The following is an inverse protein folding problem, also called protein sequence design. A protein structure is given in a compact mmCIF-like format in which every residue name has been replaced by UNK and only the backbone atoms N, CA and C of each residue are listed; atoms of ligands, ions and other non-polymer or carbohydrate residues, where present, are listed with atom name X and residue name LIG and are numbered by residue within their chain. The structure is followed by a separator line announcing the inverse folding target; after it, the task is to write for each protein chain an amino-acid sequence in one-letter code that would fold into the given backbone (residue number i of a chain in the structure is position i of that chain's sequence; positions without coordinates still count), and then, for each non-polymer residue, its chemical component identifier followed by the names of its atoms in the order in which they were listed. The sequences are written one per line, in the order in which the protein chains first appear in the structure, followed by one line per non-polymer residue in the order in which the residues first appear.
data_IF_872877774067
#
_entry.id   IF_872877774067
#
_cell.length_a   1.000
_cell.length_b   1.000
_cell.length_c   1.000
_cell.angle_alpha   90.00
_cell.angle_beta   90.00
_cell.angle_gamma   90.00
#
_symmetry.space_group_name_H-M   'P 1'
#
loop_
_entity.id
_entity.type
_entity.pdbx_description
1 polymer ?
#
# COMPACT_ATOMS: atom_id res chain seq x y z
N UNK A 1 15.22 3.30 3.69
CA UNK A 1 14.37 2.61 3.33
C UNK A 1 13.88 2.93 2.39
N UNK A 2 14.16 1.93 1.25
CA UNK A 2 13.75 2.58 -0.18
C UNK A 2 11.99 1.90 0.00
N UNK A 3 11.31 2.64 -0.62
CA UNK A 3 9.73 1.91 -0.97
C UNK A 3 9.57 2.85 -2.63
N UNK A 4 8.56 1.63 -3.16
CA UNK A 4 7.43 2.49 -3.96
C UNK A 4 5.96 1.92 -4.07
N UNK A 5 5.18 2.92 -4.22
CA UNK A 5 3.76 2.58 -3.96
C UNK A 5 3.20 3.26 -5.54
N UNK A 6 2.32 1.93 -5.93
CA UNK A 6 1.52 1.85 -6.90
C UNK A 6 -0.30 2.10 -6.75
N UNK A 7 -0.50 2.56 -7.62
CA UNK A 7 -2.51 2.88 -7.49
C UNK A 7 -2.60 2.74 -8.76
N UNK A 8 -3.66 1.68 -9.27
CA UNK A 8 -4.49 1.39 -10.15
C UNK A 8 -5.53 2.74 -10.12
N UNK A 9 -5.83 3.45 -10.97
CA UNK A 9 -6.80 4.42 -10.95
C UNK A 9 -7.50 3.65 -12.14
N UNK A 10 -8.84 3.43 -12.09
CA UNK A 10 -10.02 2.85 -13.10
C UNK A 10 -10.74 2.53 -12.46
N UNK A 11 -12.16 1.99 -13.74
CA UNK A 11 -12.97 0.96 -13.56
C UNK A 11 -12.61 -0.32 -12.57
N UNK A 12 -11.46 -0.67 -12.27
CA UNK A 12 -10.62 -1.79 -11.40
C UNK A 12 -10.76 -1.39 -9.90
N UNK A 13 -11.80 -1.82 -8.90
CA UNK A 13 -11.93 -1.80 -7.81
C UNK A 13 -9.94 -1.46 -7.27
N UNK A 14 -9.89 -0.22 -6.62
CA UNK A 14 -8.76 0.19 -6.59
C UNK A 14 -8.04 -0.90 -5.84
N UNK A 15 -6.95 -1.17 -6.62
CA UNK A 15 -5.61 -2.05 -6.26
C UNK A 15 -4.18 -1.52 -5.97
N UNK A 16 -4.21 -0.64 -4.60
CA UNK A 16 -3.07 -0.10 -3.88
C UNK A 16 -2.20 -1.35 -3.61
N UNK A 17 -1.01 -1.16 -4.02
CA UNK A 17 0.49 -1.65 -4.06
C UNK A 17 1.89 -1.22 -3.81
N UNK A 18 2.13 -1.87 -2.55
CA UNK A 18 3.45 -1.05 -2.21
C UNK A 18 4.79 -1.97 -1.95
N UNK A 19 6.23 -1.75 -1.79
CA UNK A 19 7.33 -2.49 -1.65
C UNK A 19 7.72 -1.90 -0.71
N UNK A 20 8.61 -2.54 -0.07
CA UNK A 20 9.63 -1.62 0.63
C UNK A 20 10.84 -2.67 0.67
N UNK A 21 12.25 -1.84 0.89
CA UNK A 21 13.32 -2.46 0.89
C UNK A 21 14.25 -1.83 1.64
N UNK A 22 15.10 -2.51 2.40
CA UNK A 22 16.23 -2.34 2.64
C UNK A 22 17.51 -1.68 2.27
N UNK A 23 17.13 -2.24 0.63
CA UNK A 23 18.61 -2.56 -0.10
C UNK A 23 19.81 -3.71 0.04
N UNK A 24 19.30 -4.69 1.00
CA UNK A 24 20.87 -5.62 1.52
C UNK A 24 20.12 -6.80 2.06
N UNK A 25 18.81 -6.37 2.65
CA UNK A 25 18.41 -7.92 3.52
C UNK A 25 16.97 -8.41 3.60
N UNK A 26 16.34 -6.93 3.49
CA UNK A 26 15.17 -7.28 3.97
C UNK A 26 14.14 -6.38 2.51
N UNK A 27 13.08 -7.27 2.28
CA UNK A 27 12.09 -6.81 1.43
C UNK A 27 10.64 -7.54 1.69
N UNK A 28 9.81 -6.41 1.72
CA UNK A 28 8.25 -6.31 1.90
C UNK A 28 7.45 -6.01 1.07
N UNK A 29 6.05 -6.68 0.69
CA UNK A 29 5.15 -6.07 0.06
C UNK A 29 4.06 -5.84 0.09
N UNK A 30 3.10 -5.08 0.45
CA UNK A 30 1.50 -5.46 0.23
C UNK A 30 0.92 -4.96 -1.17
N UNK A 31 -0.16 -5.88 -0.75
CA UNK A 31 -1.70 -5.36 -1.95
C UNK A 31 -2.74 -5.15 -0.82
N UNK A 32 -3.07 -4.50 -1.33
CA UNK A 32 -4.99 -4.10 -1.27
C UNK A 32 -6.45 -4.37 -2.05
N UNK A 33 -7.04 -5.34 -1.83
CA UNK A 33 -8.20 -5.70 -3.09
C UNK A 33 -9.38 -5.42 -2.22
N UNK A 34 -9.98 -4.82 -2.85
CA UNK A 34 -11.82 -4.52 -2.60
C UNK A 34 -12.24 -5.39 -2.65
N UNK A 35 -12.83 -6.22 -1.85
CA UNK A 35 -14.02 -7.72 -1.93
C UNK A 35 -15.50 -6.48 -2.75
N UNK A 36 -15.44 -5.42 -3.11
CA UNK A 36 -16.71 -4.88 -3.50
C UNK A 36 -16.83 -4.72 -4.98
N UNK A 37 -17.87 -4.50 -5.83
CA UNK A 37 -18.11 -4.10 -7.05
C UNK A 37 -18.05 -2.93 -7.24
N UNK A 38 -17.25 -2.46 -7.71
CA UNK A 38 -16.83 -0.93 -7.76
C UNK A 38 -17.91 0.02 -8.01
N UNK A 39 -18.84 0.54 -6.89
CA UNK A 39 -19.63 1.84 -7.01
C UNK A 39 -18.09 3.16 -6.54
N UNK A 40 -17.94 3.75 -7.47
CA UNK A 40 -16.31 4.04 -7.01
C UNK A 40 -16.75 5.00 -6.08
N UNK A 41 -17.72 6.36 -6.14
CA UNK A 41 -18.70 7.03 -5.71
C UNK A 41 -18.31 6.56 -4.08
N UNK A 42 -18.78 5.75 -3.61
CA UNK A 42 -18.94 5.03 -2.53
C UNK A 42 -18.10 4.32 -1.11
N UNK A 43 -16.95 4.19 -2.31
CA UNK A 43 -15.76 3.69 -1.83
C UNK A 43 -14.70 4.44 -1.52
N UNK A 44 -14.51 5.85 -2.38
CA UNK A 44 -13.83 6.70 -2.64
C UNK A 44 -12.99 7.64 -0.69
N UNK A 45 -14.24 7.71 0.03
CA UNK A 45 -13.72 8.11 1.10
C UNK A 45 -12.55 6.33 1.87
N UNK A 46 -13.13 5.78 1.81
CA UNK A 46 -12.58 4.64 2.33
C UNK A 46 -10.85 4.11 1.71
N UNK A 47 -11.08 4.21 0.30
CA UNK A 47 -9.34 4.24 -0.31
C UNK A 47 -9.01 5.26 0.06
N UNK A 48 -9.17 6.39 0.26
CA UNK A 48 -8.56 7.69 0.73
C UNK A 48 -8.03 7.08 1.88
N UNK A 49 -8.45 6.75 3.10
CA UNK A 49 -8.48 6.40 4.24
C UNK A 49 -7.26 5.04 4.26
N UNK A 50 -7.30 4.40 3.20
CA UNK A 50 -6.34 2.35 3.49
C UNK A 50 -4.86 3.47 2.48
N UNK A 51 -4.77 4.35 1.76
CA UNK A 51 -3.94 5.42 0.76
C UNK A 51 -3.08 5.68 2.31
N UNK A 52 -3.78 6.72 3.19
CA UNK A 52 -2.94 7.08 4.42
C UNK A 52 -2.55 6.21 4.97
N UNK A 53 -3.22 5.33 5.37
CA UNK A 53 -2.54 4.17 6.09
C UNK A 53 -1.38 3.66 5.89
N UNK A 54 -1.53 2.98 4.29
CA UNK A 54 -0.34 2.37 3.65
C UNK A 54 0.68 3.45 3.84
N UNK A 55 0.88 4.72 3.72
CA UNK A 55 1.61 5.90 3.57
C UNK A 55 1.92 6.02 5.02
N UNK A 56 1.09 5.83 5.75
CA UNK A 56 2.10 5.90 7.32
C UNK A 56 2.69 4.60 7.79
N UNK A 57 2.67 3.22 7.30
CA UNK A 57 2.88 2.16 7.37
C UNK A 57 4.34 1.80 6.77
N UNK A 58 4.58 2.58 5.71
CA UNK A 58 5.86 3.08 4.69
C UNK A 58 6.80 3.66 5.54
N UNK A 59 6.16 4.96 6.16
CA UNK A 59 6.92 5.66 6.41
C UNK A 59 7.31 5.49 8.16
N UNK A 60 7.01 4.68 8.75
CA UNK A 60 7.05 3.35 10.28
C UNK A 60 7.47 2.65 10.34
N UNK A 61 8.15 2.14 9.13
CA UNK A 61 8.86 0.77 9.11
C UNK A 61 9.90 0.80 9.48
N UNK A 62 10.48 0.25 10.28
CA UNK A 62 11.80 -0.22 11.16
C UNK A 62 12.02 -1.63 11.02
N UNK A 63 13.33 -1.57 10.05
CA UNK A 63 13.92 -2.96 9.91
C UNK A 63 14.33 -3.53 11.38
N UNK A 64 14.50 -4.47 11.60
CA UNK A 64 15.39 -5.40 12.77
C UNK A 64 16.64 -5.87 12.14
N UNK A 65 17.63 -4.99 12.99
CA UNK A 65 18.86 -5.49 12.36
C UNK A 65 19.51 -6.90 12.71
N UNK A 66 19.88 -7.45 11.93
CA UNK A 66 20.00 -8.79 12.59
C UNK A 66 21.51 -8.39 13.10
N UNK A 67 21.85 -9.01 14.52
CA UNK A 67 23.01 -9.08 14.94
C UNK A 67 23.68 -10.57 15.15
#
# INVERSE_FOLDING_TARGET
TYGMFYEVSGDAASQAQFYLTDSVSHFMTGSVYFRAQPNYDSILPAATYLKNDMRHLMETVNWKKTE
#
